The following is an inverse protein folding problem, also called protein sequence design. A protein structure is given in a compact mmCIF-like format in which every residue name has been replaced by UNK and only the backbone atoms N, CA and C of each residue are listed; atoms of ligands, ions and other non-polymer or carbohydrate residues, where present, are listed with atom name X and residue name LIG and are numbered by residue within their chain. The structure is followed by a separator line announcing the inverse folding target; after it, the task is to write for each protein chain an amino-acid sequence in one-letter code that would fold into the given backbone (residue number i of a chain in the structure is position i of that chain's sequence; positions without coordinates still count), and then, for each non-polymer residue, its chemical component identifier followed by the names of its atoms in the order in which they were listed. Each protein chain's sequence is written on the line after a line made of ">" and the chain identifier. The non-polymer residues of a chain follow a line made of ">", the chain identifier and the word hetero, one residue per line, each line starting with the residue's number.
data_IF_532062208783
#
_entry.id   IF_532062208783
#
_cell.length_a   1.000
_cell.length_b   1.000
_cell.length_c   1.000
_cell.angle_alpha   90.00
_cell.angle_beta   90.00
_cell.angle_gamma   90.00
#
_symmetry.space_group_name_H-M   'P 1'
#
loop_
_entity.id
_entity.type
_entity.pdbx_description
1 polymer ?
#
# COMPACT_ATOMS: atom_id res chain seq x y z
N UNK A 1 -30.07 -41.01 -11.80
CA UNK A 1 -28.23 -40.00 -11.52
C UNK A 1 -27.98 -38.33 -11.37
N UNK A 2 -28.65 -38.04 -12.70
CA UNK A 2 -28.45 -36.63 -12.67
C UNK A 2 -29.20 -35.88 -12.19
N UNK A 3 -30.55 -36.00 -11.44
CA UNK A 3 -31.05 -35.24 -10.59
C UNK A 3 -30.73 -35.14 -9.19
N UNK A 4 -30.22 -36.05 -8.93
CA UNK A 4 -29.73 -36.43 -7.85
C UNK A 4 -28.20 -35.12 -7.23
N UNK A 5 -27.49 -35.32 -8.74
CA UNK A 5 -26.30 -34.63 -8.80
C UNK A 5 -26.86 -33.27 -8.97
N UNK A 6 -27.47 -33.05 -9.55
CA UNK A 6 -28.36 -31.34 -8.87
C UNK A 6 -28.66 -30.72 -8.19
N UNK A 7 -29.18 -31.82 -7.27
CA UNK A 7 -29.56 -31.56 -5.81
C UNK A 7 -28.97 -31.26 -4.95
N UNK A 8 -27.67 -31.65 -4.96
CA UNK A 8 -26.86 -31.65 -3.84
C UNK A 8 -25.96 -30.52 -4.33
N UNK A 9 -25.96 -29.97 -5.49
CA UNK A 9 -24.88 -29.24 -5.82
C UNK A 9 -25.45 -27.60 -5.76
N UNK A 10 -27.00 -27.76 -5.55
CA UNK A 10 -27.97 -26.25 -5.10
C UNK A 10 -27.84 -26.24 -3.81
N UNK A 11 -27.88 -27.42 -3.12
CA UNK A 11 -27.64 -27.53 -1.88
C UNK A 11 -26.27 -26.74 -1.10
N UNK A 12 -25.30 -27.15 -1.94
CA UNK A 12 -24.21 -26.56 -1.38
C UNK A 12 -23.93 -25.35 -1.65
N UNK A 13 -24.41 -24.93 -3.16
CA UNK A 13 -24.63 -23.54 -3.37
C UNK A 13 -24.84 -22.92 -2.33
N UNK A 14 -26.53 -23.05 -2.04
CA UNK A 14 -27.20 -22.33 -0.90
C UNK A 14 -26.75 -22.40 0.27
N UNK A 15 -25.66 -23.19 0.72
CA UNK A 15 -25.13 -23.13 2.16
C UNK A 15 -23.97 -22.24 1.65
N UNK A 16 -23.14 -21.91 0.56
CA UNK A 16 -22.33 -21.27 0.55
C UNK A 16 -23.08 -19.80 0.44
N UNK A 17 -23.67 -19.79 0.34
CA UNK A 17 -24.26 -17.89 -0.02
C UNK A 17 -24.95 -17.53 1.18
N UNK A 18 -25.27 -18.95 2.36
CA UNK A 18 -25.91 -18.28 3.81
C UNK A 18 -24.31 -18.23 4.80
N UNK A 19 -23.46 -19.38 4.32
CA UNK A 19 -21.73 -18.70 4.82
C UNK A 19 -21.41 -17.53 4.79
N UNK A 20 -21.70 -17.44 2.99
CA UNK A 20 -21.22 -15.45 2.78
C UNK A 20 -21.96 -14.80 3.50
N UNK A 21 -22.82 -14.76 3.91
CA UNK A 21 -24.24 -13.66 4.22
C UNK A 21 -23.71 -13.17 5.62
N UNK A 22 -23.47 -14.94 6.29
CA UNK A 22 -22.99 -14.44 7.79
C UNK A 22 -21.46 -14.36 7.94
N UNK A 23 -20.72 -14.10 7.32
CA UNK A 23 -19.17 -13.61 7.65
C UNK A 23 -19.69 -11.97 7.79
N UNK A 24 -20.78 -11.21 7.21
CA UNK A 24 -20.77 -10.05 7.42
C UNK A 24 -21.16 -9.57 9.17
N UNK A 25 -21.12 -10.16 9.80
CA UNK A 25 -21.72 -9.66 11.14
C UNK A 25 -20.43 -9.01 11.71
N UNK A 26 -20.55 -7.49 11.51
CA UNK A 26 -20.29 -6.32 12.65
C UNK A 26 -18.96 -7.09 13.14
N UNK A 27 -18.07 -7.36 12.53
CA UNK A 27 -16.30 -7.66 13.14
C UNK A 27 -15.69 -6.14 13.30
N UNK A 28 -15.86 -5.57 14.78
CA UNK A 28 -14.79 -4.45 15.12
C UNK A 28 -13.87 -4.69 13.78
N UNK A 29 -13.23 -3.82 12.64
CA UNK A 29 -12.65 -4.16 11.67
C UNK A 29 -10.91 -4.35 12.71
N UNK A 30 -10.43 -5.25 12.47
CA UNK A 30 -9.24 -5.70 12.93
C UNK A 30 -8.24 -5.04 11.23
N UNK A 31 -7.90 -3.89 11.94
CA UNK A 31 -6.22 -3.34 11.15
C UNK A 31 -5.24 -3.94 11.02
N UNK A 32 -4.48 -4.47 9.55
CA UNK A 32 -2.98 -4.93 9.95
C UNK A 32 -2.49 -4.54 9.25
N UNK A 33 -1.02 -4.47 9.66
CA UNK A 33 -0.25 -3.75 8.78
C UNK A 33 0.67 -4.65 7.81
N UNK A 34 0.61 -4.29 6.20
CA UNK A 34 0.88 -5.19 5.38
C UNK A 34 2.20 -5.11 5.04
N UNK A 35 3.13 -5.29 6.08
CA UNK A 35 4.58 -4.57 5.82
C UNK A 35 5.81 -6.43 6.33
N UNK A 36 6.48 -6.85 5.68
CA UNK A 36 7.37 -7.72 5.81
C UNK A 36 8.93 -7.00 6.17
N UNK A 37 9.51 -7.51 7.05
CA UNK A 37 11.01 -7.77 6.80
C UNK A 37 11.80 -7.50 5.80
N UNK A 38 12.87 -7.15 5.48
CA UNK A 38 13.19 -6.70 4.15
C UNK A 38 12.53 -6.31 2.74
N UNK A 39 11.56 -5.58 3.20
CA UNK A 39 10.66 -5.04 2.36
C UNK A 39 11.41 -3.75 2.09
N UNK A 40 11.77 -3.16 0.65
CA UNK A 40 12.31 -2.12 0.29
C UNK A 40 11.63 -1.17 -0.62
N UNK A 41 11.62 0.33 -0.57
CA UNK A 41 10.97 1.25 -1.01
C UNK A 41 11.76 2.25 -1.50
N UNK A 42 11.36 2.77 -2.48
CA UNK A 42 12.30 4.35 -3.45
C UNK A 42 11.24 5.04 -3.74
N UNK A 43 11.67 6.42 -3.57
CA UNK A 43 10.68 7.62 -3.59
C UNK A 43 11.77 8.32 -4.25
N UNK A 44 11.19 8.66 -5.35
CA UNK A 44 11.69 9.72 -6.61
C UNK A 44 11.35 11.24 -6.30
N UNK A 45 12.10 12.01 -5.92
CA UNK A 45 11.81 13.64 -6.73
C UNK A 45 11.44 13.72 -8.23
N UNK A 46 9.91 13.74 -8.37
CA UNK A 46 9.25 13.99 -9.63
C UNK A 46 9.72 15.71 -9.81
N UNK A 47 9.11 16.33 -9.15
CA UNK A 47 9.06 17.64 -9.30
C UNK A 47 9.72 18.92 -8.18
N UNK A 48 10.78 19.78 -8.19
CA UNK A 48 10.81 20.87 -7.38
C UNK A 48 10.69 22.14 -7.90
N UNK A 49 10.10 22.92 -7.73
CA UNK A 49 10.16 24.46 -7.76
C UNK A 49 11.10 25.40 -6.71
N UNK A 50 12.11 24.97 -6.60
CA UNK A 50 13.10 26.00 -5.63
C UNK A 50 12.89 27.28 -4.74
N UNK A 51 12.47 28.01 -5.64
CA UNK A 51 12.48 29.38 -5.32
C UNK A 51 10.34 29.90 -5.04
N UNK A 52 10.05 29.02 -5.08
CA UNK A 52 8.49 28.54 -4.63
C UNK A 52 9.13 28.20 -2.82
N UNK A 53 9.64 27.06 -3.24
CA UNK A 53 10.09 26.01 -2.14
C UNK A 53 10.66 27.02 -0.98
N UNK A 54 11.72 27.47 -1.13
CA UNK A 54 12.27 28.88 -0.48
C UNK A 54 11.36 29.22 0.37
N UNK A 55 10.77 30.06 -0.67
CA UNK A 55 9.91 30.94 -0.40
C UNK A 55 8.89 30.76 0.96
N UNK A 56 8.47 29.42 1.03
CA UNK A 56 7.65 28.83 1.75
C UNK A 56 8.10 28.30 2.97
N UNK A 57 9.20 27.50 3.25
CA UNK A 57 9.74 26.77 3.77
C UNK A 57 10.79 27.53 4.50
N UNK A 58 11.92 28.76 3.91
CA UNK A 58 12.62 29.23 4.67
C UNK A 58 14.09 29.17 4.02
N UNK A 59 14.19 28.02 3.47
CA UNK A 59 15.79 26.95 3.46
C UNK A 59 15.49 26.70 1.88
N UNK A 60 16.95 26.39 1.48
CA UNK A 60 17.15 25.92 0.11
C UNK A 60 16.24 24.01 -0.07
N UNK A 61 16.11 23.67 -0.73
CA UNK A 61 15.45 22.35 -0.86
C UNK A 61 17.26 21.37 -0.89
N UNK A 62 17.04 20.35 -0.29
CA UNK A 62 18.42 19.63 0.06
C UNK A 62 18.28 18.39 -1.30
N UNK A 63 17.41 18.51 -2.06
CA UNK A 63 17.10 17.35 -3.20
C UNK A 63 16.95 18.24 -4.60
N UNK A 64 16.96 17.90 -5.54
CA UNK A 64 16.86 17.91 -7.17
C UNK A 64 15.84 17.15 -7.42
N UNK A 65 15.40 17.30 -8.78
CA UNK A 65 14.66 16.45 -9.26
C UNK A 65 15.52 15.25 -9.80
N UNK A 66 14.87 13.74 -9.77
CA UNK A 66 15.41 12.81 -9.82
C UNK A 66 16.37 12.20 -8.79
N UNK A 67 16.71 13.14 -7.56
CA UNK A 67 16.82 12.86 -6.56
C UNK A 67 16.17 10.91 -5.80
N UNK A 68 16.74 10.17 -5.15
CA UNK A 68 16.06 9.10 -4.65
C UNK A 68 16.42 9.16 -3.01
N UNK A 69 15.47 8.89 -1.93
CA UNK A 69 15.69 8.02 -0.97
C UNK A 69 14.56 6.46 -0.86
N UNK A 70 15.92 6.13 -0.31
CA UNK A 70 15.53 4.72 0.26
C UNK A 70 15.10 4.26 1.05
N UNK A 71 13.84 3.19 1.89
CA UNK A 71 13.87 2.76 3.11
C UNK A 71 13.44 1.40 3.02
N UNK A 72 14.19 0.68 3.98
CA UNK A 72 13.88 -0.55 3.95
C UNK A 72 14.14 -1.02 5.32
N UNK A 73 12.47 -2.00 5.57
CA UNK A 73 12.35 -2.17 6.62
C UNK A 73 13.06 -3.31 7.00
N UNK A 74 13.70 -3.30 8.61
CA UNK A 74 14.54 -4.01 9.26
C UNK A 74 13.76 -4.83 9.86
N UNK A 75 12.58 -4.69 10.92
CA UNK A 75 12.05 -4.89 11.93
C UNK A 75 10.22 -4.74 11.72
N UNK A 76 9.42 -5.66 12.05
CA UNK A 76 8.32 -5.35 12.68
C UNK A 76 7.52 -5.70 13.74
N UNK A 77 7.54 -4.60 15.04
CA UNK A 77 7.56 -5.00 15.99
C UNK A 77 5.97 -5.14 16.75
N UNK A 78 5.03 -5.87 17.22
CA UNK A 78 3.80 -5.91 17.42
C UNK A 78 3.62 -4.87 18.80
N UNK A 79 2.86 -4.30 19.25
CA UNK A 79 3.09 -3.73 20.16
C UNK A 79 1.11 -3.27 20.99
N UNK A 80 1.08 -3.06 21.84
CA UNK A 80 -0.30 -2.92 22.45
C UNK A 80 -1.42 -1.72 21.66
N UNK A 81 -0.76 -1.03 20.78
CA UNK A 81 -1.16 0.07 20.36
C UNK A 81 -1.10 0.29 18.81
N UNK A 82 -0.57 -0.81 18.24
CA UNK A 82 -0.06 -0.61 17.14
C UNK A 82 1.04 -2.23 16.72
N UNK A 83 1.72 -0.93 15.96
CA UNK A 83 3.46 -1.30 14.99
C UNK A 83 4.60 -0.95 15.32
N UNK A 84 5.65 -0.84 15.92
CA UNK A 84 6.83 -0.24 15.83
C UNK A 84 8.02 -0.86 14.46
N UNK A 85 7.73 -0.30 13.62
CA UNK A 85 8.55 -0.53 12.12
C UNK A 85 9.66 0.43 12.28
N UNK A 86 10.76 -0.80 12.19
CA UNK A 86 12.72 -0.47 12.38
C UNK A 86 12.95 -0.31 11.10
N UNK A 87 13.10 1.09 10.80
CA UNK A 87 13.96 0.83 9.16
C UNK A 87 15.02 1.87 9.07
N UNK A 88 15.76 1.22 7.55
CA UNK A 88 16.92 1.31 7.53
C UNK A 88 16.70 2.60 6.42
N UNK A 89 17.01 3.77 6.61
CA UNK A 89 17.13 4.90 5.70
C UNK A 89 17.94 5.51 5.13
N UNK A 90 17.94 5.70 3.73
CA UNK A 90 19.49 6.30 2.84
C UNK A 90 18.66 7.88 2.19
N UNK A 91 18.83 8.82 2.81
CA UNK A 91 18.96 10.19 2.29
C UNK A 91 18.89 10.23 0.73
N UNK A 92 18.39 11.21 0.06
CA UNK A 92 18.39 11.87 -1.00
C UNK A 92 20.47 11.98 -1.17
N UNK A 93 20.49 11.75 -2.21
CA UNK A 93 21.97 11.45 -2.67
C UNK A 93 22.98 10.50 -2.29
N UNK A 94 22.67 9.89 -1.63
CA UNK A 94 23.13 8.61 -1.35
C UNK A 94 23.28 7.63 -2.36
N UNK A 95 24.07 6.74 -2.58
CA UNK A 95 24.61 5.66 -3.50
C UNK A 95 23.47 4.26 -3.05
N UNK A 96 22.87 4.49 -2.09
CA UNK A 96 22.37 3.18 -1.24
C UNK A 96 23.65 1.78 -0.79
N UNK A 97 25.26 2.47 -1.37
CA UNK A 97 26.25 1.72 -1.26
C UNK A 97 26.77 1.51 0.51
N UNK A 98 25.72 1.13 1.18
CA UNK A 98 26.26 1.50 2.69
C UNK A 98 25.39 1.03 3.31
N UNK A 99 25.81 1.43 5.03
CA UNK A 99 24.10 1.35 5.69
C UNK A 99 23.97 2.50 5.89
N UNK A 100 22.34 2.80 5.94
CA UNK A 100 21.46 3.77 6.14
C UNK A 100 21.71 4.37 7.71
N UNK A 101 20.52 5.20 7.81
CA UNK A 101 19.97 5.30 9.09
C UNK A 101 19.05 4.73 10.08
N UNK A 102 19.31 4.32 10.60
CA UNK A 102 18.23 3.42 11.52
C UNK A 102 16.94 4.26 11.99
N UNK A 103 15.84 4.14 11.93
CA UNK A 103 14.52 4.82 12.79
C UNK A 103 13.63 4.16 12.87
N UNK A 104 13.00 4.49 13.71
CA UNK A 104 12.06 3.78 14.36
C UNK A 104 10.68 5.08 14.51
N UNK A 105 9.49 4.10 13.81
CA UNK A 105 8.45 4.95 13.34
C UNK A 105 7.16 4.14 13.98
N UNK A 106 6.83 4.71 15.05
CA UNK A 106 4.63 3.91 15.27
C UNK A 106 3.59 4.33 14.85
N UNK A 107 2.89 2.90 13.78
CA UNK A 107 1.92 3.23 13.16
C UNK A 107 1.09 2.64 14.07
N UNK A 108 0.06 3.87 14.68
CA UNK A 108 -1.19 3.14 15.62
C UNK A 108 -2.05 2.57 14.72
N UNK A 109 -2.17 1.21 15.81
CA UNK A 109 -3.68 0.52 15.10
C UNK A 109 -5.40 1.14 15.06
N UNK A 110 -5.47 2.20 16.03
CA UNK A 110 -6.56 2.42 16.31
C UNK A 110 -6.56 4.06 14.98
N UNK A 111 -7.73 4.59 14.33
CA UNK A 111 -7.77 5.72 13.73
C UNK A 111 -7.67 6.71 14.15
N UNK A 112 -7.95 7.07 15.57
CA UNK A 112 -8.41 8.35 16.07
C UNK A 112 -6.32 8.52 16.35
N UNK A 113 -5.73 7.77 16.30
CA UNK A 113 -4.32 8.22 17.16
C UNK A 113 -3.47 8.27 15.08
N UNK A 114 -4.28 8.53 14.13
CA UNK A 114 -3.59 8.60 13.04
C UNK A 114 -2.36 9.96 12.96
N UNK A 115 -1.10 9.52 12.51
CA UNK A 115 -0.22 10.11 12.17
C UNK A 115 0.19 9.87 10.71
N UNK A 116 0.80 11.22 10.13
CA UNK A 116 1.34 11.55 8.71
C UNK A 116 2.25 10.32 7.80
N UNK A 117 2.38 8.99 8.76
CA UNK A 117 3.62 8.09 8.51
C UNK A 117 3.67 7.83 6.74
N UNK A 118 4.55 7.24 6.56
CA UNK A 118 4.86 6.14 5.38
C UNK A 118 4.09 5.58 4.96
N UNK A 119 3.38 4.72 6.04
CA UNK A 119 2.84 3.49 6.30
C UNK A 119 1.68 3.61 7.17
N UNK A 120 0.35 3.17 6.38
CA UNK A 120 -1.13 3.09 7.53
C UNK A 120 -1.33 1.46 7.36
N UNK A 121 -2.43 1.13 8.40
CA UNK A 121 -2.80 0.07 8.83
C UNK A 121 -4.07 -0.25 7.02
N UNK A 122 -3.91 -1.54 7.17
CA UNK A 122 -5.00 -1.84 5.92
C UNK A 122 -6.30 -2.69 6.54
N UNK A 123 -7.24 -2.29 6.20
CA UNK A 123 -7.93 -2.05 4.67
C UNK A 123 -7.14 -0.58 4.95
N UNK A 124 -6.87 0.31 4.05
CA UNK A 124 -6.27 1.93 4.08
C UNK A 124 -7.65 2.24 3.92
N UNK A 125 -8.26 2.22 2.98
CA UNK A 125 -9.79 3.36 2.58
C UNK A 125 -10.39 3.18 3.97
N UNK A 126 -10.67 1.94 4.63
CA UNK A 126 -11.18 2.23 5.72
C UNK A 126 -10.75 2.99 6.92
N UNK A 127 -9.75 2.66 7.50
CA UNK A 127 -8.58 2.97 8.40
C UNK A 127 -8.68 4.59 8.14
N UNK A 128 -8.86 5.15 6.87
CA UNK A 128 -8.56 6.70 6.59
C UNK A 128 -10.12 7.34 6.61
N UNK A 129 -11.15 6.73 6.37
CA UNK A 129 -12.40 6.91 6.52
C UNK A 129 -12.70 6.97 7.69
N UNK A 130 -12.36 6.60 8.92
CA UNK A 130 -12.51 5.91 10.35
C UNK A 130 -11.77 7.62 10.63
N UNK A 131 -10.20 7.49 10.16
CA UNK A 131 -9.67 8.60 10.92
C UNK A 131 -10.22 10.24 10.86
N UNK A 132 -11.28 10.35 9.42
CA UNK A 132 -11.32 11.06 8.97
C UNK A 132 -12.79 11.91 10.01
N UNK A 133 -13.20 11.32 10.47
CA UNK A 133 -14.84 11.47 11.76
C UNK A 133 -13.70 11.80 13.07
N UNK A 134 -12.72 12.16 13.20
CA UNK A 134 -11.58 11.94 14.52
C UNK A 134 -10.76 13.17 14.61
N UNK A 135 -9.86 13.09 13.60
CA UNK A 135 -9.01 14.11 12.75
C UNK A 135 -9.27 15.53 12.63
N UNK A 136 -8.60 16.71 13.27
CA UNK A 136 -8.69 17.98 13.30
C UNK A 136 -9.12 18.17 11.68
N UNK A 137 -9.93 19.69 11.82
CA UNK A 137 -10.60 20.05 10.53
C UNK A 137 -9.77 20.35 9.28
N UNK A 138 -8.18 20.69 9.85
CA UNK A 138 -7.10 20.68 8.94
C UNK A 138 -6.75 19.85 7.74
N UNK A 139 -7.16 18.42 8.26
CA UNK A 139 -7.64 17.36 7.17
C UNK A 139 -8.86 17.12 6.45
N UNK A 140 -8.53 16.86 5.23
CA UNK A 140 -9.49 16.63 4.33
C UNK A 140 -8.36 14.84 3.59
N UNK A 141 -9.65 14.18 4.06
CA UNK A 141 -9.59 12.76 3.81
C UNK A 141 -10.27 12.41 2.35
N UNK A 142 -9.89 11.92 1.11
CA UNK A 142 -11.06 11.46 0.06
C UNK A 142 -10.49 9.83 -0.69
N UNK A 143 -10.72 9.14 0.15
CA UNK A 143 -10.25 7.89 -0.39
C UNK A 143 -9.32 7.51 0.29
N UNK A 144 -8.18 7.36 -0.37
CA UNK A 144 -6.86 6.69 -0.13
C UNK A 144 -5.67 8.04 -0.08
N UNK A 145 -6.54 9.58 -0.30
CA UNK A 145 -5.58 10.50 -0.19
C UNK A 145 -5.98 11.25 0.77
N UNK A 146 -4.81 11.75 1.59
CA UNK A 146 -5.01 13.03 2.64
C UNK A 146 -4.91 14.38 2.23
N UNK A 147 -5.50 14.92 2.29
CA UNK A 147 -5.12 16.62 2.52
C UNK A 147 -5.03 17.04 3.83
N UNK A 148 -3.64 17.99 4.25
CA UNK A 148 -3.56 18.37 5.41
C UNK A 148 -3.16 20.28 5.43
N UNK A 149 -3.91 20.55 5.38
CA UNK A 149 -3.84 22.64 5.54
C UNK A 149 -2.75 22.95 6.66
N UNK A 150 -1.88 23.68 6.08
CA UNK A 150 -0.95 24.72 6.49
C UNK A 150 -1.46 25.95 6.16
N UNK A 151 -0.80 27.42 7.06
CA UNK A 151 -0.91 28.28 6.90
C UNK A 151 -1.12 29.17 5.48
N UNK A 152 0.06 28.44 4.55
CA UNK A 152 1.01 28.75 3.63
C UNK A 152 1.20 27.79 2.66
N UNK A 153 0.47 26.61 2.92
CA UNK A 153 0.60 25.79 1.55
C UNK A 153 -0.44 24.12 2.58
N UNK A 154 -0.51 23.52 1.47
CA UNK A 154 -1.41 22.64 1.83
C UNK A 154 -0.25 20.69 1.63
N UNK A 155 -0.23 20.15 2.25
CA UNK A 155 0.65 18.47 2.33
C UNK A 155 -0.86 17.48 1.53
N UNK A 156 -0.56 17.28 0.95
CA UNK A 156 -0.89 16.02 -0.17
C UNK A 156 -0.27 15.05 0.05
N UNK A 157 -0.92 13.60 0.67
CA UNK A 157 -0.56 12.38 0.54
C UNK A 157 -1.44 11.29 0.02
N UNK A 158 -1.05 10.43 -0.94
CA UNK A 158 -1.99 9.81 -1.38
C UNK A 158 -1.17 7.96 -0.70
N UNK A 159 -1.62 7.16 -0.17
CA UNK A 159 -1.48 5.91 0.03
C UNK A 159 -2.61 4.66 -0.97
N UNK A 160 -1.72 3.62 -1.73
CA UNK A 160 -2.01 2.64 -2.62
C UNK A 160 -2.77 1.56 -1.23
N UNK A 161 -3.48 0.52 -1.73
CA UNK A 161 -4.50 -0.39 -1.08
C UNK A 161 -3.82 -1.43 0.20
N UNK A 162 -2.11 -1.10 0.26
CA UNK A 162 -1.61 -1.64 1.00
C UNK A 162 -1.07 -1.06 2.28
N UNK A 163 -1.77 -0.26 2.12
CA UNK A 163 -1.60 1.60 3.24
C UNK A 163 0.04 1.86 3.16
N UNK A 164 0.73 1.96 1.77
CA UNK A 164 2.07 2.57 1.52
C UNK A 164 1.66 3.73 0.92
N UNK A 165 2.72 4.83 1.41
CA UNK A 165 2.37 6.31 0.69
C UNK A 165 3.04 6.09 -0.16
N UNK A 166 2.16 6.29 -1.86
CA UNK A 166 2.77 6.53 -2.94
C UNK A 166 3.05 7.86 -3.38
N UNK A 167 2.51 9.03 -2.47
CA UNK A 167 2.84 10.16 -2.78
C UNK A 167 2.65 11.41 -2.02
N UNK A 168 3.90 12.00 -2.18
CA UNK A 168 3.99 13.02 -1.14
C UNK A 168 4.11 14.30 -1.79
N UNK A 169 3.09 15.34 -1.95
CA UNK A 169 3.03 17.01 -2.42
C UNK A 169 2.91 17.94 -1.64
N UNK A 170 3.25 18.84 -1.79
CA UNK A 170 3.44 20.33 -0.99
C UNK A 170 2.99 21.42 -1.97
N UNK A 171 1.83 21.80 -2.13
CA UNK A 171 1.32 23.01 -2.80
C UNK A 171 1.05 24.40 -2.15
N UNK A 172 1.78 25.45 -2.97
CA UNK A 172 1.16 27.04 -1.88
C UNK A 172 -0.36 27.21 -1.86
N UNK A 173 -0.49 28.47 -1.42
CA UNK A 173 -1.76 28.97 -1.57
C UNK A 173 -2.12 29.43 -3.19
N UNK A 174 -1.27 29.48 -4.27
CA UNK A 174 -1.65 29.97 -5.22
C UNK A 174 -1.80 28.59 -6.64
N UNK A 175 -1.56 26.92 -5.43
CA UNK A 175 -2.08 25.89 -6.31
C UNK A 175 -0.56 25.12 -6.99
N UNK A 176 0.56 26.39 -6.74
CA UNK A 176 1.89 25.81 -7.45
C UNK A 176 2.60 24.35 -6.45
N UNK A 177 2.93 23.65 -7.32
CA UNK A 177 3.50 22.60 -6.82
C UNK A 177 4.93 22.68 -6.28
N UNK A 178 5.09 22.70 -4.93
CA UNK A 178 6.21 23.20 -4.20
C UNK A 178 7.46 22.28 -4.40
N UNK A 179 7.35 20.61 -4.60
CA UNK A 179 7.83 19.97 -4.62
C UNK A 179 6.53 18.23 -4.38
N UNK A 180 7.15 17.71 -5.56
CA UNK A 180 5.92 16.57 -5.19
C UNK A 180 7.57 15.02 -5.47
N UNK A 181 7.21 14.01 -4.54
CA UNK A 181 7.94 12.99 -4.20
C UNK A 181 6.88 11.62 -4.25
N UNK A 182 7.10 10.89 -5.13
CA UNK A 182 6.39 9.31 -5.86
C UNK A 182 7.00 8.28 -5.39
N UNK A 183 6.72 7.18 -4.92
CA UNK A 183 7.10 5.91 -5.03
C UNK A 183 7.53 5.01 -6.18
N UNK A 184 8.58 4.82 -6.55
CA UNK A 184 8.83 3.78 -7.16
C UNK A 184 9.37 2.70 -7.09
N UNK A 185 7.91 1.80 -7.27
CA UNK A 185 7.87 0.43 -6.57
C UNK A 185 8.60 -0.45 -8.07
N UNK A 186 9.87 -1.08 -7.54
CA UNK A 186 9.94 -2.32 -8.39
C UNK A 186 9.22 -3.50 -7.58
N UNK A 187 8.15 -3.65 -7.70
CA UNK A 187 7.37 -5.12 -7.46
C UNK A 187 7.31 -5.82 -8.60
N UNK A 188 8.70 -6.42 -8.32
CA UNK A 188 8.31 -7.53 -9.56
C UNK A 188 7.01 -8.55 -9.51
N UNK A 189 6.54 -8.25 -10.49
CA UNK A 189 5.08 -8.73 -10.90
C UNK A 189 5.35 -10.13 -10.65
N UNK A 190 4.45 -10.61 -9.66
CA UNK A 190 4.21 -11.92 -8.72
C UNK A 190 5.22 -12.53 -8.67
N UNK A 191 5.42 -13.23 -7.14
CA UNK A 191 6.10 -14.17 -7.24
C UNK A 191 6.11 -15.25 -7.27
N UNK A 192 6.20 -16.60 -6.49
CA UNK A 192 6.09 -18.24 -6.78
C UNK A 192 4.62 -18.25 -7.23
N UNK A 193 3.56 -17.60 -6.96
CA UNK A 193 2.07 -17.49 -7.77
C UNK A 193 1.87 -17.57 -8.71
N UNK A 194 2.68 -16.99 -9.82
CA UNK A 194 2.51 -16.68 -10.93
C UNK A 194 3.27 -18.15 -12.13
N UNK A 195 4.40 -18.36 -11.05
CA UNK A 195 5.36 -19.49 -11.41
C UNK A 195 3.76 -20.72 -11.43
N UNK A 196 3.02 -20.63 -10.59
CA UNK A 196 2.62 -21.48 -9.97
C UNK A 196 1.18 -21.79 -10.85
N UNK A 197 0.68 -20.46 -11.34
CA UNK A 197 -0.44 -20.75 -12.19
C UNK A 197 0.19 -21.15 -13.86
N UNK A 198 1.43 -20.36 -14.51
CA UNK A 198 2.03 -21.17 -15.51
C UNK A 198 2.71 -22.52 -15.71
N UNK A 199 2.51 -23.24 -14.57
CA UNK A 199 2.86 -24.58 -14.37
C UNK A 199 1.80 -25.36 -14.70
N UNK A 200 0.33 -24.87 -13.72
CA UNK A 200 -1.32 -25.21 -13.66
C UNK A 200 -1.69 -25.17 -15.44
N UNK A 201 -1.01 -24.21 -15.98
CA UNK A 201 -2.23 -24.07 -17.52
C UNK A 201 -1.31 -24.91 -18.58
N UNK A 202 0.40 -25.24 -18.34
CA UNK A 202 1.10 -25.97 -18.74
C UNK A 202 0.81 -27.41 -19.02
N UNK A 203 0.30 -27.69 -17.55
CA UNK A 203 -0.28 -29.15 -16.92
C UNK A 203 -0.77 -29.64 -17.81
N UNK A 204 -2.25 -28.44 -17.82
CA UNK A 204 -3.44 -28.59 -19.06
C UNK A 204 -3.44 -28.74 -20.05
N UNK A 205 -2.69 -28.15 -20.34
CA UNK A 205 -2.15 -28.13 -22.07
C UNK A 205 -1.70 -29.54 -21.96
N UNK A 206 -0.95 -29.72 -21.49
CA UNK A 206 -0.16 -31.51 -21.57
C UNK A 206 -1.23 -32.11 -21.65
N UNK A 207 -2.21 -31.94 -20.88
CA UNK A 207 -3.34 -32.98 -20.34
C UNK A 207 -3.92 -32.88 -21.59
N UNK A 208 -4.41 -31.63 -22.20
CA UNK A 208 -5.70 -31.52 -23.22
C UNK A 208 -5.36 -32.42 -24.50
N UNK A 209 -3.37 -32.11 -24.54
CA UNK A 209 -3.20 -32.76 -26.09
C UNK A 209 -3.09 -34.61 -26.14
N UNK A 210 -2.82 -35.05 -24.71
CA UNK A 210 -2.22 -36.15 -24.90
C UNK A 210 -4.04 -37.09 -24.62
N UNK A 211 -4.82 -36.21 -23.92
CA UNK A 211 -6.15 -36.58 -24.04
C UNK A 211 -6.92 -36.89 -25.39
N UNK A 212 -6.60 -35.55 -26.68
CA UNK A 212 -7.54 -35.57 -27.51
C UNK A 212 -6.42 -36.55 -28.52
N UNK A 213 -5.13 -36.94 -28.44
CA UNK A 213 -4.46 -37.79 -29.11
C UNK A 213 -4.94 -39.59 -28.87
N UNK A 214 -5.19 -39.50 -28.13
CA UNK A 214 -6.27 -40.96 -27.73
C UNK A 214 -7.57 -41.23 -28.04
N UNK A 215 -8.23 -39.74 -29.15
CA UNK A 215 -9.05 -40.15 -29.51
C UNK A 215 -9.37 -40.51 -30.87
N UNK A 216 -8.81 -41.11 -31.54
CA UNK A 216 -8.88 -41.57 -33.06
C UNK A 216 -8.56 -43.29 -33.05
N UNK A 217 -9.40 -44.27 -32.43
CA UNK A 217 -9.39 -45.39 -33.05
C UNK A 217 -10.79 -45.40 -33.29
N UNK A 218 -11.30 -45.08 -34.48
CA UNK A 218 -12.54 -45.77 -34.92
C UNK A 218 -12.08 -45.42 -36.43
#
# INVERSE_FOLDING_TARGET
>A
MKRKILFIFGLLLSSFIVLSLSINGHAQATYELELNEDDSFIWEVEEVRPRNFEKVFGFEPAFEVGDETQKKVVDVIDTSYGWSVVLEEWDYNSNFQGNGTIRSDVIYSEPEDYEDNVFIPTPANDYLTEAAQVLPSEYIIEGLRVTKRFSNYDMILEYNAQGIKILEQYVDDDGIVLVRVEATFNIVPLGNYFIGFIIVGVLATVYAVLTHNKIKIR
#
